data_IF_366693817528
#
_entry.id   IF_366693817528
#
_cell.length_a   1.000
_cell.length_b   1.000
_cell.length_c   1.000
_cell.angle_alpha   90.00
_cell.angle_beta   90.00
_cell.angle_gamma   90.00
#
_symmetry.space_group_name_H-M   'P 1'
#
loop_
_entity.id
_entity.type
_entity.pdbx_description
1 polymer ?
#
# COMPACT_ATOMS: atom_id res chain seq x y z
N UNK A 1 -2.41 3.84 -12.93
CA UNK A 1 -3.10 3.14 -13.87
C UNK A 1 -4.53 3.58 -13.77
N UNK A 2 -5.12 3.29 -12.59
CA UNK A 2 -6.26 3.26 -12.24
C UNK A 2 -7.46 4.31 -12.29
N UNK A 3 -6.52 5.42 -12.67
CA UNK A 3 -7.73 6.50 -12.35
C UNK A 3 -8.04 7.08 -14.19
N UNK A 4 -7.73 6.14 -14.95
CA UNK A 4 -7.27 6.16 -16.59
C UNK A 4 -8.77 6.07 -16.87
N UNK A 5 -9.46 6.88 -17.63
CA UNK A 5 -10.99 6.37 -18.19
C UNK A 5 -11.34 5.47 -18.96
N UNK A 6 -9.88 5.06 -20.00
CA UNK A 6 -10.14 4.21 -21.05
C UNK A 6 -9.65 2.92 -20.51
N UNK A 7 -10.12 2.07 -20.63
CA UNK A 7 -9.14 0.71 -20.44
C UNK A 7 -7.69 0.25 -21.08
N UNK A 8 -6.97 0.29 -20.32
CA UNK A 8 -5.45 -0.09 -20.77
C UNK A 8 -6.25 -1.27 -21.38
N UNK A 9 -5.01 -1.97 -22.88
CA UNK A 9 -4.95 -3.47 -23.30
C UNK A 9 -3.73 -4.02 -22.38
N UNK A 10 -3.93 -4.98 -21.88
CA UNK A 10 -2.97 -6.32 -20.43
C UNK A 10 -1.52 -6.14 -21.41
N UNK A 11 -1.53 -6.30 -22.58
CA UNK A 11 -0.16 -5.79 -23.25
C UNK A 11 0.85 -4.84 -23.06
N UNK A 12 -0.20 -3.25 -22.76
CA UNK A 12 0.36 -2.77 -22.83
C UNK A 12 1.05 -2.11 -21.27
N UNK A 13 0.25 -2.67 -20.37
CA UNK A 13 0.66 -2.60 -18.98
C UNK A 13 1.25 -3.14 -18.91
N UNK A 14 2.12 -4.89 -19.18
CA UNK A 14 2.98 -5.20 -19.61
C UNK A 14 4.18 -4.65 -19.65
N UNK A 15 4.17 -4.00 -21.31
CA UNK A 15 5.14 -3.20 -21.50
C UNK A 15 5.73 -2.04 -20.85
N UNK A 16 4.67 -1.54 -20.06
CA UNK A 16 4.46 -0.25 -19.05
C UNK A 16 5.83 -0.66 -17.88
N UNK A 17 5.47 -1.66 -17.23
CA UNK A 17 5.65 -2.51 -16.36
C UNK A 17 7.50 -3.28 -15.99
N UNK A 18 7.24 -3.74 -17.42
CA UNK A 18 8.26 -4.20 -17.91
C UNK A 18 9.53 -3.27 -17.88
N UNK A 19 9.13 -1.65 -18.97
CA UNK A 19 10.19 -0.61 -18.62
C UNK A 19 10.43 -0.07 -17.60
N UNK A 20 9.97 -0.38 -16.08
CA UNK A 20 9.96 0.27 -15.31
C UNK A 20 11.45 -0.48 -14.59
N UNK A 21 11.12 -2.15 -14.71
CA UNK A 21 11.44 -3.28 -14.49
C UNK A 21 12.91 -2.68 -15.09
N UNK A 22 13.13 -2.65 -16.12
CA UNK A 22 14.49 -1.96 -17.13
C UNK A 22 15.22 -1.01 -16.56
N UNK A 23 14.58 0.11 -15.16
CA UNK A 23 15.03 1.22 -14.76
C UNK A 23 15.82 0.95 -13.17
N UNK A 24 15.40 -0.59 -13.01
CA UNK A 24 15.82 -0.79 -11.57
C UNK A 24 15.21 -0.18 -10.23
N UNK A 25 14.25 0.29 -10.20
CA UNK A 25 13.65 0.74 -9.21
C UNK A 25 13.87 -0.62 -8.01
N UNK A 26 14.25 -0.49 -6.77
CA UNK A 26 14.11 -0.92 -5.53
C UNK A 26 12.94 -2.13 -5.27
N UNK A 27 11.67 -1.06 -5.49
CA UNK A 27 10.18 -1.88 -5.47
C UNK A 27 9.39 -0.95 -6.19
N UNK A 28 8.66 -2.10 -6.86
CA UNK A 28 7.78 -1.60 -7.98
C UNK A 28 6.26 -1.78 -7.62
N UNK A 29 5.24 -1.11 -7.13
CA UNK A 29 3.73 -0.98 -6.89
C UNK A 29 3.60 -1.45 -8.75
N UNK A 30 3.30 -2.86 -9.08
CA UNK A 30 2.62 -3.13 -10.16
C UNK A 30 1.44 -3.32 -10.60
N UNK A 31 0.71 -3.48 -9.93
CA UNK A 31 -0.96 -3.51 -9.46
C UNK A 31 -1.55 -3.87 -8.42
N UNK A 32 -3.12 -4.12 -8.10
CA UNK A 32 -3.99 -4.75 -7.25
C UNK A 32 -4.75 -5.90 -7.54
N UNK A 33 -4.81 -6.21 -6.10
CA UNK A 33 -5.96 -7.30 -6.01
C UNK A 33 -7.03 -7.07 -5.44
N UNK A 34 -7.91 -5.87 -6.14
CA UNK A 34 -9.01 -5.61 -5.40
C UNK A 34 -10.42 -5.60 -6.57
N UNK A 35 -11.55 -5.92 -6.32
CA UNK A 35 -12.61 -6.29 -6.59
C UNK A 35 -12.66 -5.43 -8.23
N UNK A 36 -12.70 -6.58 -9.25
CA UNK A 36 -13.07 -5.67 -10.37
C UNK A 36 -14.05 -4.53 -10.90
N UNK A 37 -15.37 -4.76 -10.33
CA UNK A 37 -16.38 -4.28 -9.76
C UNK A 37 -16.06 -2.69 -9.54
N UNK A 38 -15.33 -2.65 -8.23
CA UNK A 38 -14.86 -1.39 -8.28
C UNK A 38 -13.66 -0.51 -9.32
N UNK A 39 -12.63 -1.57 -9.35
CA UNK A 39 -11.30 -1.19 -10.32
C UNK A 39 -11.11 -1.92 -11.25
N UNK A 40 -11.84 -1.61 -12.46
CA UNK A 40 -12.35 -2.31 -13.39
C UNK A 40 -10.74 -2.70 -14.25
N UNK A 41 -10.06 -1.42 -14.23
CA UNK A 41 -8.76 -1.66 -14.61
C UNK A 41 -7.83 -2.14 -14.34
N UNK A 42 -7.93 -2.59 -13.26
CA UNK A 42 -7.17 -3.50 -12.31
C UNK A 42 -7.26 -4.62 -12.30
N UNK A 43 -8.58 -5.57 -13.12
CA UNK A 43 -9.15 -6.86 -13.19
C UNK A 43 -8.45 -7.41 -13.39
N UNK A 44 -6.82 -7.49 -14.85
CA UNK A 44 -6.58 -7.88 -14.96
C UNK A 44 -5.13 -8.51 -14.71
N UNK A 45 -4.75 -7.90 -13.28
CA UNK A 45 -3.31 -7.69 -12.57
C UNK A 45 -2.60 -8.94 -12.68
N UNK A 46 -3.62 -10.24 -12.11
CA UNK A 46 -2.59 -11.83 -12.39
C UNK A 46 -2.21 -11.95 -13.98
N UNK A 47 -2.84 -11.84 -14.96
CA UNK A 47 -2.69 -11.51 -16.25
C UNK A 47 -1.23 -11.45 -16.96
N UNK A 48 -0.94 -9.32 -16.28
CA UNK A 48 0.06 -8.90 -16.29
C UNK A 48 1.33 -9.10 -15.69
N UNK A 49 1.22 -9.82 -14.49
CA UNK A 49 1.92 -10.51 -13.82
C UNK A 49 2.81 -11.67 -14.32
N UNK A 50 2.03 -12.38 -15.31
CA UNK A 50 2.11 -13.41 -15.78
C UNK A 50 3.42 -13.59 -16.84
N UNK A 51 3.21 -12.04 -17.41
CA UNK A 51 3.70 -11.46 -18.83
C UNK A 51 4.66 -10.83 -18.09
N UNK A 52 5.14 -10.53 -17.28
CA UNK A 52 6.63 -10.38 -16.89
C UNK A 52 7.89 -11.04 -17.09
N UNK A 53 8.37 -9.99 -17.55
CA UNK A 53 9.90 -11.49 -17.35
C UNK A 53 10.76 -10.89 -16.40
N UNK A 54 10.97 -11.54 -15.39
CA UNK A 54 11.31 -10.86 -13.60
C UNK A 54 13.04 -11.97 -13.91
N UNK A 55 13.63 -12.10 -14.75
CA UNK A 55 14.86 -12.84 -15.10
C UNK A 55 16.19 -12.06 -14.67
N UNK A 56 15.86 -10.96 -15.02
CA UNK A 56 17.04 -10.01 -15.43
C UNK A 56 17.14 -8.45 -14.54
N UNK A 57 16.10 -8.76 -13.36
CA UNK A 57 15.31 -7.18 -12.46
C UNK A 57 16.00 -7.55 -11.25
N UNK A 58 16.25 -7.02 -10.48
CA UNK A 58 16.55 -6.73 -8.80
C UNK A 58 15.14 -5.99 -8.14
N UNK A 59 14.36 -5.40 -8.96
CA UNK A 59 13.02 -4.58 -8.50
C UNK A 59 12.23 -5.83 -7.90
N UNK A 60 11.84 -5.85 -6.68
CA UNK A 60 10.65 -6.24 -6.00
C UNK A 60 9.44 -5.79 -6.63
N UNK A 61 8.42 -6.47 -6.40
CA UNK A 61 7.00 -6.38 -6.86
C UNK A 61 6.35 -5.84 -5.60
N UNK A 62 5.95 -5.31 -5.50
CA UNK A 62 4.50 -4.92 -4.25
C UNK A 62 3.13 -4.86 -5.17
N UNK A 63 1.52 -5.30 -4.48
CA UNK A 63 0.95 -5.46 -4.61
C UNK A 63 -0.29 -5.12 -3.93
N UNK A 64 -1.28 -4.04 -4.43
CA UNK A 64 -2.13 -3.35 -3.43
C UNK A 64 -3.61 -3.82 -3.42
N UNK A 65 -3.74 -4.36 -2.10
CA UNK A 65 -5.11 -4.94 -1.29
C UNK A 65 -6.04 -4.32 -0.94
N UNK A 66 -7.18 -4.55 -0.96
CA UNK A 66 -8.34 -4.13 -0.29
C UNK A 66 -8.83 -4.27 1.08
N UNK A 67 -8.27 -5.59 1.31
CA UNK A 67 -9.13 -6.65 2.04
C UNK A 67 -8.74 -8.09 2.19
N UNK A 68 -8.60 -8.94 3.52
CA UNK A 68 -7.74 -10.27 3.50
C UNK A 68 -8.20 -11.19 2.95
N UNK A 69 -9.29 -10.61 1.41
CA UNK A 69 -9.23 -11.84 0.78
C UNK A 69 -8.54 -11.30 -0.60
N UNK A 70 -8.53 -10.08 -1.42
CA UNK A 70 -6.96 -9.95 -2.05
C UNK A 70 -6.13 -10.06 -1.68
N UNK A 71 -5.39 -10.00 -0.63
CA UNK A 71 -4.46 -10.42 0.43
C UNK A 71 -4.07 -11.97 0.30
N UNK A 72 -4.90 -12.80 0.93
CA UNK A 72 -4.90 -14.35 0.06
C UNK A 72 -4.68 -14.48 -1.27
N UNK A 73 -5.69 -13.81 -2.16
CA UNK A 73 -4.70 -13.94 -3.36
C UNK A 73 -3.83 -13.47 -4.27
N UNK A 74 -3.24 -12.73 -3.77
CA UNK A 74 -1.60 -11.78 -3.90
C UNK A 74 -0.81 -13.08 -3.25
N UNK A 75 -1.13 -13.78 -2.08
CA UNK A 75 -0.18 -14.45 -1.54
C UNK A 75 0.22 -15.53 -2.29
N UNK A 76 -0.54 -16.25 -3.18
CA UNK A 76 -0.59 -17.33 -4.21
C UNK A 76 0.38 -17.06 -5.31
N UNK A 77 0.63 -15.87 -5.33
CA UNK A 77 1.73 -15.69 -6.34
C UNK A 77 3.34 -15.34 -5.84
N UNK A 78 4.28 -16.34 -6.14
CA UNK A 78 5.47 -16.60 -5.62
C UNK A 78 6.47 -15.31 -6.15
N UNK A 79 5.99 -14.58 -7.08
CA UNK A 79 6.40 -12.92 -7.53
C UNK A 79 6.47 -11.86 -7.00
N UNK A 80 5.19 -12.04 -6.02
CA UNK A 80 5.03 -10.92 -5.49
C UNK A 80 5.79 -11.06 -4.06
N UNK A 81 6.62 -9.48 -4.14
CA UNK A 81 7.49 -9.29 -2.23
C UNK A 81 6.40 -9.26 -0.94
N UNK A 82 5.86 -8.18 -1.76
CA UNK A 82 5.36 -7.01 -0.64
C UNK A 82 3.55 -6.77 -1.03
N UNK A 83 2.91 -6.80 0.08
CA UNK A 83 1.20 -6.43 0.03
C UNK A 83 1.12 -5.30 0.92
N UNK A 84 0.65 -4.26 -0.09
CA UNK A 84 -0.04 -3.30 -0.12
C UNK A 84 -0.89 -2.91 0.91
N UNK A 85 -1.37 -2.42 1.92
CA UNK A 85 -2.72 -2.34 2.45
C UNK A 85 -2.67 -0.31 2.85
N UNK A 86 -4.00 -0.16 2.03
CA UNK A 86 -3.63 1.31 2.68
C UNK A 86 -4.91 1.08 3.69
N UNK A 87 -4.37 1.81 5.08
CA UNK A 87 -4.83 2.33 6.19
C UNK A 87 -4.78 3.67 6.35
N UNK A 88 -6.11 4.35 6.89
CA UNK A 88 -6.01 5.43 7.39
C UNK A 88 -6.41 5.95 8.43
N UNK A 89 -5.86 6.80 8.27
CA UNK A 89 -6.13 7.46 10.50
C UNK A 89 -7.28 8.40 10.34
N UNK A 90 -7.45 9.00 9.33
CA UNK A 90 -8.89 9.74 9.23
C UNK A 90 -10.36 8.69 9.09
N UNK A 91 -10.95 8.79 10.07
CA UNK A 91 -12.40 7.41 9.88
C UNK A 91 -13.06 8.18 9.15
N UNK A 92 -13.10 9.48 8.82
CA UNK A 92 -14.33 9.74 7.30
C UNK A 92 -13.79 8.87 6.05
N UNK A 93 -12.35 8.91 6.03
CA UNK A 93 -11.42 8.69 4.28
C UNK A 93 -11.73 7.12 4.69
N UNK A 94 -10.93 6.81 5.76
CA UNK A 94 -11.79 5.04 6.15
C UNK A 94 -12.81 4.42 5.62
N UNK A 95 -14.18 5.10 6.41
CA UNK A 95 -15.31 4.71 5.86
C UNK A 95 -15.77 4.75 4.56
N UNK A 96 -15.37 5.89 3.83
CA UNK A 96 -15.42 6.13 2.59
C UNK A 96 -14.36 5.55 1.61
N UNK A 97 -13.48 4.90 1.64
CA UNK A 97 -12.71 4.45 0.72
C UNK A 97 -12.80 3.08 1.40
N UNK A 98 -12.99 1.99 2.61
CA UNK A 98 -12.93 0.81 2.28
C UNK A 98 -13.92 0.22 2.99
N UNK A 99 -15.32 1.25 3.41
CA UNK A 99 -16.34 0.78 4.35
C UNK A 99 -16.48 0.24 4.88
N UNK A 100 -15.56 0.60 6.28
CA UNK A 100 -14.84 0.35 6.97
C UNK A 100 -14.55 1.34 8.42
N UNK A 101 -14.22 1.19 9.36
CA UNK A 101 -13.93 1.62 10.57
C UNK A 101 -12.73 1.41 10.62
N UNK A 102 -11.88 2.55 11.46
CA UNK A 102 -10.04 2.42 11.37
C UNK A 102 -10.17 1.19 12.71
N UNK A 103 -11.19 1.13 13.81
CA UNK A 103 -10.94 -0.18 14.14
C UNK A 103 -11.01 -1.58 13.15
N UNK A 104 -11.95 -1.29 12.45
CA UNK A 104 -12.41 -2.72 11.52
C UNK A 104 -11.12 -3.00 10.59
N UNK A 105 -10.29 -1.60 9.98
CA UNK A 105 -9.39 -2.17 8.68
C UNK A 105 -8.17 -2.78 9.78
N UNK A 106 -8.24 -2.07 11.23
CA UNK A 106 -6.74 -2.60 12.40
C UNK A 106 -7.13 -4.11 12.35
N UNK A 107 -8.15 -4.49 12.94
CA UNK A 107 -8.59 -6.32 12.33
C UNK A 107 -8.03 -7.07 11.15
N UNK A 108 -8.25 -6.28 10.24
CA UNK A 108 -7.91 -6.64 9.01
C UNK A 108 -6.29 -6.62 8.57
N UNK A 109 -5.73 -5.73 9.29
CA UNK A 109 -4.28 -5.70 9.42
C UNK A 109 -3.72 -6.94 10.50
N UNK A 110 -4.14 -7.15 11.32
CA UNK A 110 -3.97 -8.42 11.81
C UNK A 110 -4.05 -9.61 11.89
N UNK A 111 -4.69 -9.79 10.50
CA UNK A 111 -5.51 -10.96 9.83
C UNK A 111 -4.26 -11.19 8.12
N UNK A 112 -3.67 -10.20 7.66
CA UNK A 112 -3.11 -9.66 7.13
C UNK A 112 -1.39 -9.90 7.20
N UNK A 113 -1.44 -9.21 8.28
CA UNK A 113 -0.14 -9.66 9.24
C UNK A 113 0.41 -10.73 9.19
N UNK A 114 -0.63 -11.95 9.81
CA UNK A 114 -0.09 -13.38 9.79
C UNK A 114 -0.17 -14.12 8.39
N UNK A 115 -1.14 -14.16 7.37
CA UNK A 115 -1.20 -14.43 6.11
C UNK A 115 0.18 -14.28 5.56
N UNK A 116 0.95 -12.62 5.35
CA UNK A 116 1.49 -12.29 4.71
C UNK A 116 2.73 -12.79 5.32
N UNK A 117 3.25 -13.00 6.37
CA UNK A 117 4.26 -13.39 7.34
C UNK A 117 4.55 -15.46 7.19
N UNK A 118 3.28 -16.20 7.03
CA UNK A 118 3.25 -17.37 6.39
C UNK A 118 3.60 -17.68 5.09
N UNK A 119 3.18 -16.88 4.47
CA UNK A 119 3.14 -16.62 3.00
C UNK A 119 5.01 -16.02 2.68
N UNK A 120 5.36 -15.87 3.56
CA UNK A 120 7.33 -15.69 3.13
C UNK A 120 7.12 -13.85 2.89
N UNK A 121 6.53 -13.58 2.80
CA UNK A 121 6.00 -12.22 2.25
C UNK A 121 6.08 -10.95 3.19
N UNK A 122 6.26 -9.84 2.91
CA UNK A 122 6.03 -8.20 3.85
C UNK A 122 5.05 -7.31 3.66
N UNK A 123 4.36 -7.32 4.80
CA UNK A 123 2.78 -6.75 5.04
C UNK A 123 4.01 -5.27 4.76
N UNK A 124 3.12 -3.93 3.92
CA UNK A 124 3.76 -2.55 3.78
C UNK A 124 2.19 -1.67 4.07
N UNK A 125 2.34 -1.09 4.95
CA UNK A 125 0.66 -0.60 5.41
C UNK A 125 0.82 1.15 4.92
N UNK A 126 0.29 2.02 4.26
CA UNK A 126 -0.01 3.22 3.59
C UNK A 126 -0.64 3.65 4.68
N UNK A 127 0.28 4.69 5.38
CA UNK A 127 -0.77 5.56 6.42
C UNK A 127 -1.63 6.71 5.34
N UNK A 128 -2.34 6.06 5.00
CA UNK A 128 -3.56 7.02 3.99
C UNK A 128 -3.87 8.42 4.73
N UNK A 129 -3.94 9.41 4.50
CA UNK A 129 -4.61 11.03 4.92
C UNK A 129 -3.17 12.03 6.28
N UNK A 130 -1.84 10.82 6.18
CA UNK A 130 -0.80 11.00 7.16
C UNK A 130 -0.34 12.24 6.40
N UNK A 131 -0.61 13.50 5.71
CA UNK A 131 -0.12 14.56 5.63
C UNK A 131 -1.68 15.70 6.11
N UNK A 132 -2.75 15.36 6.55
CA UNK A 132 -3.88 16.45 7.02
C UNK A 132 -4.98 15.28 5.63
N UNK A 133 -6.22 15.77 6.28
CA UNK A 133 -8.06 15.35 5.87
C UNK A 133 -8.75 16.36 5.22
N UNK A 134 -9.16 16.78 4.02
CA UNK A 134 -10.55 17.71 4.07
C UNK A 134 -11.90 17.40 4.43
N UNK A 135 -11.62 16.38 5.58
CA UNK A 135 -12.89 16.52 6.52
C UNK A 135 -13.07 16.57 7.62
N UNK A 136 -12.15 17.54 8.44
CA UNK A 136 -12.08 17.84 9.39
C UNK A 136 -11.84 16.97 10.98
N UNK A 137 -11.30 15.83 10.44
CA UNK A 137 -11.29 14.80 10.96
C UNK A 137 -9.70 15.43 11.70
N UNK A 138 -9.54 14.91 13.06
CA UNK A 138 -8.58 15.19 13.93
C UNK A 138 -7.10 14.70 13.22
N UNK A 139 -6.31 15.76 12.83
CA UNK A 139 -4.49 15.11 12.27
C UNK A 139 -3.71 15.71 13.04
N UNK A 140 -2.40 14.89 13.76
CA UNK A 140 -1.29 15.43 13.95
C UNK A 140 -0.23 14.32 14.40
N UNK A 141 0.99 14.33 14.66
CA UNK A 141 2.04 13.22 14.46
C UNK A 141 1.61 12.36 15.69
N UNK A 142 1.13 12.83 16.90
CA UNK A 142 0.91 11.64 17.45
C UNK A 142 -0.33 10.50 17.32
N UNK A 143 -0.92 10.62 16.29
CA UNK A 143 -2.32 9.74 15.66
C UNK A 143 -1.21 8.68 15.24
N UNK A 144 -0.41 9.65 14.56
CA UNK A 144 0.54 8.59 13.27
C UNK A 144 1.20 7.89 14.01
N UNK A 145 1.94 8.25 15.04
CA UNK A 145 2.85 7.03 16.37
C UNK A 145 1.88 6.30 16.74
N UNK A 146 0.80 6.52 17.15
CA UNK A 146 -0.29 5.87 17.99
C UNK A 146 -0.41 4.87 17.05
N UNK A 147 -0.68 4.96 15.83
CA UNK A 147 -1.13 3.76 14.83
C UNK A 147 -0.31 2.92 14.22
N UNK A 148 0.99 3.59 14.20
CA UNK A 148 2.73 2.74 13.62
C UNK A 148 2.78 1.92 14.92
N UNK A 149 2.36 2.53 16.31
CA UNK A 149 2.77 1.28 17.57
C UNK A 149 1.81 0.19 17.13
N UNK A 150 0.89 0.51 17.21
CA UNK A 150 -0.18 -0.43 17.18
C UNK A 150 -0.03 -1.65 16.32
N UNK A 151 0.27 -0.91 15.21
CA UNK A 151 0.69 -2.24 14.14
C UNK A 151 1.75 -2.75 13.70
N UNK A 152 2.69 -1.87 14.14
CA UNK A 152 4.67 -2.47 14.46
C UNK A 152 4.57 -3.47 15.25
N UNK A 153 3.74 -3.63 16.30
CA UNK A 153 3.77 -4.42 17.40
C UNK A 153 2.35 -5.93 17.03
N UNK A 154 2.56 -5.98 15.59
CA UNK A 154 1.78 -7.02 15.03
C UNK A 154 3.18 -7.55 14.05
N UNK A 155 3.94 -7.31 14.10
CA UNK A 155 5.59 -7.66 13.24
C UNK A 155 5.30 -6.78 11.99
N UNK A 156 4.77 -5.97 11.82
CA UNK A 156 5.14 -4.81 10.29
C UNK A 156 5.59 -3.98 10.26
N UNK A 157 7.00 -4.11 9.74
CA UNK A 157 8.19 -2.92 9.97
C UNK A 157 7.99 -2.41 8.74
N UNK A 158 7.45 -2.12 7.49
CA UNK A 158 7.18 -1.27 6.64
C UNK A 158 6.21 -0.27 6.82
N UNK A 159 6.29 0.74 6.20
CA UNK A 159 5.28 1.68 6.41
C UNK A 159 5.33 2.98 5.27
N UNK A 160 4.49 3.71 4.71
CA UNK A 160 4.41 4.37 3.81
C UNK A 160 3.41 6.29 4.17
N UNK A 161 4.12 6.92 4.35
CA UNK A 161 3.47 7.82 5.14
C UNK A 161 2.77 8.46 3.68
N UNK A 162 1.61 8.59 3.58
CA UNK A 162 0.82 9.28 2.56
C UNK A 162 0.45 10.39 2.08
N UNK A 163 0.90 11.35 1.34
CA UNK A 163 -0.13 12.65 1.44
C UNK A 163 -1.01 12.17 0.18
N UNK A 164 -2.04 11.77 0.85
CA UNK A 164 -3.30 11.41 -0.12
C UNK A 164 -4.13 11.97 -1.02
N UNK A 165 -3.97 12.98 -0.59
CA UNK A 165 -5.00 14.51 -1.04
C UNK A 165 -3.90 15.88 -1.62
N UNK A 166 -2.76 15.99 -1.81
CA UNK A 166 -1.82 16.71 -1.71
C UNK A 166 -1.88 18.13 -1.60
N UNK A 167 -1.82 17.73 0.11
CA UNK A 167 -1.63 19.32 0.23
C UNK A 167 -0.52 19.42 1.35
N UNK A 168 0.39 18.86 1.54
CA UNK A 168 1.68 18.18 2.79
C UNK A 168 2.65 19.86 1.94
N UNK A 169 3.14 20.80 2.89
CA UNK A 169 4.02 21.41 2.86
C UNK A 169 5.40 20.85 3.06
N UNK A 170 6.52 21.81 2.68
CA UNK A 170 8.10 20.84 3.02
C UNK A 170 8.27 21.20 4.43
N UNK A 171 7.49 22.14 5.41
CA UNK A 171 7.56 22.38 6.85
C UNK A 171 6.68 21.14 7.65
N UNK A 172 5.49 20.39 6.72
CA UNK A 172 4.66 19.35 7.35
C UNK A 172 5.41 18.04 7.20
N UNK A 173 5.68 18.22 6.26
CA UNK A 173 7.05 17.12 5.44
C UNK A 173 7.94 16.86 6.41
N UNK A 174 8.62 17.63 6.66
CA UNK A 174 9.64 17.82 7.38
C UNK A 174 9.25 17.77 9.18
N UNK A 175 8.08 18.01 9.57
CA UNK A 175 7.70 17.47 10.89
C UNK A 175 7.11 15.96 11.21
N UNK A 176 6.19 15.69 10.16
CA UNK A 176 6.04 14.09 10.08
C UNK A 176 7.06 13.33 9.93
N UNK A 177 8.21 13.56 8.95
CA UNK A 177 9.17 12.66 8.92
C UNK A 177 10.11 12.83 10.19
N UNK A 178 10.74 14.21 10.47
CA UNK A 178 11.31 14.10 11.92
C UNK A 178 11.13 13.32 13.34
N UNK A 179 9.08 13.66 13.24
CA UNK A 179 8.50 13.30 14.20
C UNK A 179 8.21 11.54 14.46
N UNK A 180 8.70 10.94 13.06
CA UNK A 180 8.20 9.52 13.23
C UNK A 180 9.42 9.11 12.93
N UNK A 181 10.19 9.20 11.68
CA UNK A 181 11.37 8.44 11.29
C UNK A 181 12.55 8.07 12.20
N UNK A 182 13.12 9.57 13.09
CA UNK A 182 13.58 9.83 13.93
C UNK A 182 13.24 8.61 15.53
N UNK A 183 11.71 8.35 15.82
CA UNK A 183 11.39 7.71 17.21
C UNK A 183 11.49 6.24 16.64
N UNK A 184 11.40 5.38 15.85
CA UNK A 184 11.48 3.87 15.31
C UNK A 184 12.87 4.02 14.96
N UNK A 185 14.20 3.24 15.01
CA UNK A 185 15.12 2.37 14.79
C UNK A 185 15.21 0.94 13.93
N UNK A 186 13.57 0.19 14.20
CA UNK A 186 13.87 -0.98 13.76
C UNK A 186 12.58 -1.04 12.78
N UNK A 187 11.57 0.15 12.37
CA UNK A 187 10.94 0.49 11.13
C UNK A 187 11.32 1.18 9.94
N UNK A 188 11.16 0.71 8.59
CA UNK A 188 11.03 1.64 7.31
C UNK A 188 10.16 2.55 7.01
N UNK A 189 10.25 3.56 7.18
CA UNK A 189 9.39 4.72 6.52
C UNK A 189 9.58 4.93 4.83
N UNK A 190 8.87 5.13 4.10
CA UNK A 190 9.06 5.61 2.53
C UNK A 190 7.50 7.08 2.48
#
# INVERSE_FOLDING_TARGET
MQGIPILIPTDKKIKYIQSLLEVGFDVIDFGSFVSPKVIPQMADTAEVLKGLDLTNTKSKLLAIVANTKGAMEACLYPQIDFIGYPFSISETFQQRNTNSSIGESFERVKEMALLTHESGKELVIYISMGFGNPYGDVFNVDIIHHWVEKIASLGVKIFSLSDTIGVATPELITEVFKGTVGYYNDLEFG
#
